data_IF_026134454716
#
_entry.id   IF_026134454716
#
_cell.length_a   1.000
_cell.length_b   1.000
_cell.length_c   1.000
_cell.angle_alpha   90.00
_cell.angle_beta   90.00
_cell.angle_gamma   90.00
#
_symmetry.space_group_name_H-M   'P 1'
#
loop_
_entity.id
_entity.type
_entity.pdbx_description
1 polymer ?
#
# COMPACT_ATOMS: atom_id res chain seq x y z
N UNK A 1 27.31 7.68 -17.75
CA UNK A 1 25.81 7.19 -17.52
C UNK A 1 26.01 6.26 -16.51
N UNK A 2 26.81 5.91 -15.98
CA UNK A 2 27.23 4.71 -14.93
C UNK A 2 27.45 5.06 -13.49
N UNK A 3 27.39 6.85 -13.45
CA UNK A 3 27.61 7.35 -12.02
C UNK A 3 26.41 7.89 -11.35
N UNK A 4 25.00 7.99 -12.18
CA UNK A 4 24.09 8.51 -11.86
C UNK A 4 23.25 7.10 -11.53
N UNK A 5 23.33 5.93 -11.50
CA UNK A 5 22.47 4.61 -11.37
C UNK A 5 23.50 4.43 -10.32
N UNK A 6 24.56 4.59 -9.67
CA UNK A 6 24.89 3.96 -8.95
C UNK A 6 25.08 4.96 -7.63
N UNK A 7 24.92 6.18 -7.80
CA UNK A 7 24.47 7.44 -7.18
C UNK A 7 23.20 7.12 -6.28
N UNK A 8 21.80 6.52 -7.38
CA UNK A 8 20.41 6.99 -7.70
C UNK A 8 20.42 5.08 -6.44
N UNK A 9 21.29 4.50 -6.87
CA UNK A 9 20.31 3.11 -6.14
C UNK A 9 21.72 3.06 -4.71
N UNK A 10 22.62 3.75 -4.34
CA UNK A 10 23.00 4.33 -2.91
C UNK A 10 21.73 5.09 -1.62
N UNK A 11 21.64 6.24 -2.96
CA UNK A 11 20.70 7.14 -2.35
C UNK A 11 18.94 6.39 -1.88
N UNK A 12 18.41 5.04 -2.87
CA UNK A 12 17.62 4.52 -2.58
C UNK A 12 17.80 3.22 -1.33
N UNK A 13 19.29 2.67 -1.26
CA UNK A 13 19.35 2.29 0.23
C UNK A 13 19.75 2.99 1.21
N UNK A 14 20.05 4.29 1.22
CA UNK A 14 20.35 5.17 2.24
C UNK A 14 18.67 5.62 2.87
N UNK A 15 17.91 5.92 1.83
CA UNK A 15 16.63 5.76 1.97
C UNK A 15 15.70 5.09 2.85
N UNK A 16 15.95 3.95 2.32
CA UNK A 16 15.60 2.37 2.67
C UNK A 16 16.06 2.18 4.00
N UNK A 17 17.67 2.41 4.09
CA UNK A 17 18.29 2.36 5.79
C UNK A 17 17.46 3.21 6.71
N UNK A 18 17.02 4.16 6.45
CA UNK A 18 16.58 5.20 7.07
C UNK A 18 14.48 5.15 7.34
N UNK A 19 14.20 4.14 6.15
CA UNK A 19 12.70 3.81 6.29
C UNK A 19 12.66 2.91 7.43
N UNK A 20 11.64 3.51 8.47
CA UNK A 20 11.00 2.68 9.54
C UNK A 20 9.64 2.90 8.88
N UNK A 21 9.42 1.43 9.14
CA UNK A 21 7.77 1.34 8.95
C UNK A 21 6.78 1.96 10.28
N UNK A 22 6.59 2.84 10.02
CA UNK A 22 5.37 3.73 10.91
C UNK A 22 5.36 3.25 11.98
N UNK A 23 5.96 3.60 13.36
CA UNK A 23 5.82 2.61 14.67
C UNK A 23 4.02 2.41 15.01
N UNK A 24 3.85 1.04 14.77
CA UNK A 24 2.63 0.68 14.90
C UNK A 24 3.03 -0.69 15.51
N UNK A 25 2.00 -0.72 16.36
CA UNK A 25 2.05 -1.93 17.07
C UNK A 25 1.68 -3.45 15.90
N UNK A 26 2.42 -4.49 15.66
CA UNK A 26 1.92 -5.99 14.96
C UNK A 26 0.42 -5.54 14.96
N UNK A 27 -0.48 -5.34 13.77
CA UNK A 27 -2.01 -5.09 13.92
C UNK A 27 -2.39 -6.61 14.86
N UNK A 28 -3.23 -6.23 15.78
CA UNK A 28 -3.74 -7.53 16.64
C UNK A 28 -4.09 -8.14 15.61
N UNK A 29 -4.13 -9.78 16.33
CA UNK A 29 -4.83 -10.70 15.18
C UNK A 29 -6.35 -10.57 15.07
N UNK A 30 -7.00 -9.94 14.09
CA UNK A 30 -8.29 -9.58 14.21
C UNK A 30 -8.99 -10.60 14.24
N UNK A 31 -8.74 -11.90 14.46
CA UNK A 31 -8.91 -13.23 14.46
C UNK A 31 -8.43 -13.76 16.06
N UNK A 32 -8.00 -13.16 16.63
CA UNK A 32 -7.65 -13.68 17.95
C UNK A 32 -8.56 -13.17 18.87
N UNK A 33 -9.53 -14.61 19.36
CA UNK A 33 -10.91 -14.61 20.22
C UNK A 33 -9.71 -14.03 21.61
N UNK A 34 -8.82 -14.52 21.82
CA UNK A 34 -7.94 -14.00 23.37
C UNK A 34 -8.27 -12.59 23.65
N UNK A 35 -8.64 -11.94 22.77
CA UNK A 35 -8.29 -10.27 23.77
C UNK A 35 -10.07 -9.60 23.45
N UNK A 36 -11.11 -10.58 23.22
CA UNK A 36 -11.93 -10.33 23.59
C UNK A 36 -12.61 -10.41 25.51
N UNK A 37 -12.22 -8.95 25.83
CA UNK A 37 -12.79 -8.89 27.25
C UNK A 37 -14.35 -8.75 27.09
N UNK A 38 -15.22 -9.34 28.04
CA UNK A 38 -16.63 -9.53 27.32
C UNK A 38 -17.30 -8.28 28.12
N UNK A 39 -18.17 -7.11 27.37
CA UNK A 39 -17.89 -6.06 28.13
C UNK A 39 -18.53 -6.28 29.41
N UNK A 40 -18.08 -5.34 30.42
CA UNK A 40 -18.06 -5.33 31.61
C UNK A 40 -20.14 -4.57 31.59
N UNK A 41 -20.77 -5.57 32.15
CA UNK A 41 -22.44 -4.49 32.08
C UNK A 41 -22.39 -4.02 33.53
N UNK A 42 -22.14 -2.82 33.32
CA UNK A 42 -22.64 -1.73 34.13
C UNK A 42 -24.54 -1.46 34.27
N UNK A 43 -24.95 -2.94 34.75
CA UNK A 43 -26.55 -2.90 34.60
C UNK A 43 -27.37 -3.75 35.92
N UNK A 44 -27.46 -2.81 36.78
CA UNK A 44 -28.00 -3.33 38.05
C UNK A 44 -29.68 -3.99 37.62
N UNK A 45 -30.02 -3.53 36.48
CA UNK A 45 -31.09 -4.09 35.86
C UNK A 45 -30.94 -4.36 34.42
N UNK A 46 -32.58 -4.96 34.38
CA UNK A 46 -32.54 -5.82 32.25
C UNK A 46 -32.36 -5.04 31.72
N UNK A 47 -32.97 -3.76 31.44
CA UNK A 47 -33.03 -2.95 30.30
C UNK A 47 -31.68 -2.73 30.12
N UNK A 48 -30.59 -2.23 30.83
CA UNK A 48 -29.30 -1.89 30.89
C UNK A 48 -28.73 -3.09 30.43
N UNK A 49 -28.87 -4.30 30.82
CA UNK A 49 -27.94 -5.65 30.02
C UNK A 49 -28.51 -5.64 28.64
N UNK A 50 -29.75 -5.17 28.23
CA UNK A 50 -30.26 -5.13 26.82
C UNK A 50 -29.51 -4.04 25.96
N UNK A 51 -29.75 -2.93 26.67
CA UNK A 51 -28.60 -1.64 25.69
C UNK A 51 -27.54 -2.49 25.73
N UNK A 52 -26.99 -3.12 26.66
CA UNK A 52 -25.42 -3.13 26.56
C UNK A 52 -25.17 -4.41 25.35
N UNK A 53 -25.61 -4.87 25.04
CA UNK A 53 -25.75 -6.08 24.52
C UNK A 53 -26.57 -5.25 22.82
N UNK A 54 -27.32 -4.69 22.84
CA UNK A 54 -27.26 -3.78 21.52
C UNK A 54 -26.18 -2.73 21.29
N UNK A 55 -25.36 -2.46 21.89
CA UNK A 55 -24.54 -1.61 21.90
C UNK A 55 -23.28 -2.46 21.54
N UNK A 56 -22.77 -3.71 22.12
CA UNK A 56 -21.75 -4.10 21.79
C UNK A 56 -21.91 -5.28 20.54
N UNK A 57 -23.15 -5.55 19.89
CA UNK A 57 -24.22 -6.12 18.41
C UNK A 57 -23.57 -5.03 17.83
N UNK A 58 -24.02 -3.69 17.52
CA UNK A 58 -23.57 -2.36 17.21
C UNK A 58 -22.35 -2.19 16.55
N UNK A 59 -21.53 -2.52 17.84
CA UNK A 59 -20.13 -2.04 17.42
C UNK A 59 -19.24 -3.32 16.81
N UNK A 60 -19.50 -4.47 17.09
CA UNK A 60 -19.16 -5.60 16.09
C UNK A 60 -19.33 -5.65 15.08
N UNK A 61 -20.42 -5.38 14.57
CA UNK A 61 -21.05 -4.93 12.63
C UNK A 61 -20.26 -3.90 12.28
N UNK A 62 -20.34 -2.44 12.92
CA UNK A 62 -19.26 -1.77 12.08
C UNK A 62 -17.89 -1.78 12.39
N UNK A 63 -17.48 -2.81 13.13
CA UNK A 63 -15.46 -3.05 13.31
C UNK A 63 -15.65 -3.74 11.81
N UNK A 64 -16.60 -4.63 11.64
CA UNK A 64 -16.67 -6.41 10.65
C UNK A 64 -16.56 -5.43 9.51
N UNK A 65 -17.88 -4.49 9.11
CA UNK A 65 -18.31 -3.77 7.89
C UNK A 65 -16.93 -3.01 7.42
N UNK A 66 -16.19 -2.01 8.17
CA UNK A 66 -14.99 -1.41 8.31
C UNK A 66 -13.66 -1.81 7.77
N UNK A 67 -13.77 -3.13 8.67
CA UNK A 67 -12.72 -3.78 8.28
C UNK A 67 -12.76 -4.57 7.26
N UNK A 68 -14.13 -5.21 6.09
CA UNK A 68 -14.33 -5.22 5.13
C UNK A 68 -13.55 -4.38 3.84
N UNK A 69 -14.34 -2.77 4.03
CA UNK A 69 -14.47 -1.86 3.24
C UNK A 69 -12.88 -1.51 3.28
N UNK A 70 -12.37 -1.93 4.39
CA UNK A 70 -10.53 -1.46 4.35
C UNK A 70 -10.10 -2.17 3.36
N UNK A 71 -10.03 -3.45 3.20
CA UNK A 71 -9.66 -4.92 2.89
C UNK A 71 -9.76 -4.62 1.00
N UNK A 72 -11.01 -4.24 1.39
CA UNK A 72 -11.85 -3.99 -0.03
C UNK A 72 -10.70 -3.03 -1.11
N UNK A 73 -11.16 -1.93 -0.40
CA UNK A 73 -10.11 -0.17 -0.97
C UNK A 73 -8.46 -0.34 -0.80
N UNK A 74 -8.23 -1.69 -0.44
CA UNK A 74 -6.42 -2.02 -0.99
C UNK A 74 -6.62 -2.69 -2.24
N UNK A 75 -7.52 -3.62 -2.47
CA UNK A 75 -7.61 -4.89 -3.44
C UNK A 75 -7.62 -4.08 -5.01
N UNK A 76 -8.67 -2.89 -4.81
CA UNK A 76 -8.81 -1.91 -6.14
C UNK A 76 -7.52 -1.36 -6.54
N UNK A 77 -7.23 -0.86 -6.03
CA UNK A 77 -5.52 -0.20 -6.52
C UNK A 77 -4.54 -1.08 -6.93
N UNK A 78 -4.37 -1.42 -6.32
CA UNK A 78 -3.99 -3.42 -6.49
C UNK A 78 -3.91 -4.03 -7.68
N UNK A 79 -5.23 -3.75 -8.21
CA UNK A 79 -5.84 -4.52 -9.90
C UNK A 79 -5.62 -3.22 -10.50
N UNK A 80 -5.65 -1.92 -10.00
CA UNK A 80 -5.07 -0.90 -11.17
C UNK A 80 -3.86 -0.59 -11.50
N UNK A 81 -3.26 -0.67 -10.54
CA UNK A 81 -1.14 -0.60 -10.54
C UNK A 81 -1.24 -1.91 -11.38
N UNK A 82 -1.46 -3.29 -11.40
CA UNK A 82 -1.33 -4.66 -11.99
C UNK A 82 -1.67 -4.36 -13.66
N UNK A 83 -2.88 -3.41 -13.52
CA UNK A 83 -3.23 -3.33 -15.38
C UNK A 83 -2.28 -2.13 -15.88
N UNK A 84 -1.64 -1.13 -14.96
CA UNK A 84 -0.68 -0.15 -15.07
C UNK A 84 0.53 -1.13 -15.84
N UNK A 85 1.09 -1.56 -14.98
CA UNK A 85 2.31 -2.32 -14.88
C UNK A 85 2.23 -3.30 -16.01
N UNK A 86 1.07 -4.23 -16.30
CA UNK A 86 0.93 -5.07 -17.19
C UNK A 86 0.36 -5.27 -18.67
N UNK A 87 -0.29 -3.62 -18.86
CA UNK A 87 -0.68 -3.36 -19.76
C UNK A 87 -0.16 -1.38 -20.43
N UNK A 88 -0.27 -0.56 -19.61
CA UNK A 88 0.10 0.64 -19.57
C UNK A 88 1.78 0.65 -19.94
N UNK A 89 2.45 0.17 -19.23
CA UNK A 89 4.13 0.26 -18.97
C UNK A 89 4.47 -0.19 -20.32
N UNK A 90 4.49 -1.31 -20.99
CA UNK A 90 5.14 -1.68 -21.96
C UNK A 90 4.46 -0.70 -23.14
N UNK A 91 3.47 -0.47 -23.03
CA UNK A 91 3.01 0.79 -24.14
C UNK A 91 4.19 1.60 -23.77
N UNK A 92 4.31 2.25 -22.75
CA UNK A 92 4.98 3.27 -22.24
C UNK A 92 6.62 3.01 -22.92
N UNK A 93 6.73 2.12 -22.33
CA UNK A 93 8.21 1.45 -22.75
C UNK A 93 8.83 1.62 -24.61
N UNK A 94 7.79 1.13 -25.33
CA UNK A 94 8.02 1.34 -26.27
C UNK A 94 8.05 2.65 -26.93
N UNK A 95 7.44 3.68 -26.40
CA UNK A 95 7.11 4.73 -26.95
C UNK A 95 8.68 5.55 -26.39
N UNK A 96 9.26 5.41 -25.35
CA UNK A 96 10.30 5.48 -24.93
C UNK A 96 11.62 5.23 -25.72
N UNK A 97 11.67 3.73 -26.44
CA UNK A 97 12.51 3.51 -26.99
C UNK A 97 12.73 3.83 -28.44
N UNK A 98 11.05 3.63 -29.12
CA UNK A 98 11.07 4.94 -30.16
C UNK A 98 11.62 6.51 -30.47
N UNK A 99 11.07 7.10 -29.25
CA UNK A 99 11.85 8.53 -28.87
C UNK A 99 13.45 8.32 -28.83
N UNK A 100 13.76 7.62 -28.25
CA UNK A 100 15.82 7.46 -28.60
C UNK A 100 16.33 7.08 -29.61
N UNK A 101 15.15 6.25 -30.45
CA UNK A 101 15.47 6.01 -31.68
C UNK A 101 16.07 6.51 -32.68
N UNK A 102 14.93 8.10 -32.50
CA UNK A 102 14.47 9.22 -32.76
C UNK A 102 15.62 10.11 -32.83
N UNK A 103 15.78 10.09 -31.78
CA UNK A 103 17.24 10.64 -30.93
C UNK A 103 18.70 10.28 -31.86
N UNK A 104 18.73 9.15 -31.73
CA UNK A 104 20.12 8.62 -32.97
C UNK A 104 19.96 8.98 -34.18
N UNK A 105 18.63 8.59 -34.83
CA UNK A 105 18.74 9.16 -35.91
C UNK A 105 18.93 10.64 -36.59
N UNK A 106 18.63 11.41 -35.26
CA UNK A 106 18.71 13.19 -35.01
C UNK A 106 20.01 13.60 -35.02
N UNK A 107 21.14 12.78 -34.92
CA UNK A 107 22.41 12.88 -34.44
C UNK A 107 22.58 13.01 -33.27
N UNK A 108 21.94 12.38 -32.04
CA UNK A 108 22.29 12.70 -30.58
C UNK A 108 23.39 11.19 -30.33
N UNK A 109 24.39 11.26 -29.84
CA UNK A 109 25.00 10.03 -29.83
C UNK A 109 24.94 9.49 -28.60
N UNK A 110 23.63 9.73 -27.91
CA UNK A 110 23.77 9.40 -26.73
C UNK A 110 21.70 8.79 -26.98
N UNK A 111 21.52 8.80 -28.58
CA UNK A 111 19.77 8.44 -28.77
C UNK A 111 19.93 6.92 -28.35
N UNK A 112 20.75 6.34 -28.76
CA UNK A 112 20.73 4.77 -28.66
C UNK A 112 20.71 4.16 -27.34
N UNK A 113 21.46 4.88 -26.72
CA UNK A 113 21.74 4.76 -24.80
C UNK A 113 20.43 5.11 -24.36
N UNK A 114 19.61 6.47 -24.82
CA UNK A 114 18.31 6.58 -24.11
C UNK A 114 17.04 5.60 -24.24
N UNK A 115 17.16 5.06 -25.98
CA UNK A 115 16.24 4.05 -26.25
C UNK A 115 16.17 2.90 -24.93
N UNK A 116 17.25 2.29 -24.80
CA UNK A 116 17.46 1.25 -23.96
C UNK A 116 17.44 1.85 -22.13
N UNK A 117 17.96 2.68 -21.88
CA UNK A 117 17.94 3.65 -20.70
C UNK A 117 16.91 4.19 -20.25
N UNK A 118 15.90 4.83 -20.97
CA UNK A 118 14.65 5.42 -20.28
C UNK A 118 13.53 4.27 -19.92
N UNK A 119 13.28 3.40 -20.71
CA UNK A 119 12.23 2.37 -20.37
C UNK A 119 12.95 1.77 -18.96
N UNK A 120 14.12 1.53 -18.93
CA UNK A 120 14.83 0.87 -17.44
C UNK A 120 14.63 1.72 -16.67
N UNK A 121 14.85 3.37 -16.56
CA UNK A 121 14.94 4.26 -15.49
C UNK A 121 13.56 3.88 -15.32
N UNK A 122 12.40 4.52 -16.17
CA UNK A 122 10.64 4.80 -15.98
C UNK A 122 10.60 3.62 -15.36
N UNK A 123 10.75 1.63 -15.16
CA UNK A 123 10.81 1.14 -14.78
C UNK A 123 10.78 0.86 -13.23
N UNK A 124 12.54 1.26 -13.31
CA UNK A 124 13.02 1.20 -11.95
C UNK A 124 12.09 2.43 -11.40
N UNK A 125 12.16 3.57 -11.11
CA UNK A 125 11.36 5.16 -10.55
C UNK A 125 9.92 4.61 -10.55
N UNK A 126 9.10 3.43 -10.86
CA UNK A 126 7.79 3.72 -11.47
C UNK A 126 7.80 2.64 -10.29
N UNK A 127 8.08 1.41 -10.30
CA UNK A 127 7.88 0.13 -9.50
C UNK A 127 8.54 0.50 -7.88
N UNK A 128 9.51 1.03 -7.47
CA UNK A 128 9.84 2.03 -6.62
C UNK A 128 9.15 2.66 -5.90
N UNK A 129 8.18 3.52 -6.68
CA UNK A 129 6.95 4.71 -6.32
C UNK A 129 6.07 3.10 -5.97
N UNK A 130 5.56 2.73 -6.82
CA UNK A 130 4.11 1.58 -6.27
C UNK A 130 4.27 0.92 -5.58
N UNK A 131 5.62 -0.06 -5.19
CA UNK A 131 5.86 -0.87 -4.15
C UNK A 131 5.57 -0.10 -2.88
N UNK A 132 6.46 1.27 -2.52
CA UNK A 132 5.84 2.07 -1.42
C UNK A 132 4.58 2.56 -1.24
N UNK A 133 3.99 2.82 -2.71
CA UNK A 133 2.35 3.27 -2.45
C UNK A 133 1.85 2.00 -1.97
N UNK A 134 2.27 0.82 -2.07
CA UNK A 134 1.30 -0.53 -2.16
C UNK A 134 1.56 -0.42 -0.97
N UNK A 135 2.33 -0.34 0.09
CA UNK A 135 2.67 -1.16 0.94
C UNK A 135 2.24 -0.24 2.21
N UNK A 136 2.37 1.57 2.17
CA UNK A 136 1.68 2.29 2.47
C UNK A 136 -0.28 2.12 2.51
N UNK A 137 -0.83 1.61 1.12
CA UNK A 137 -2.59 1.24 1.54
C UNK A 137 -2.54 0.84 2.38
N UNK A 138 -1.71 -0.57 2.21
CA UNK A 138 -1.93 -1.94 3.38
C UNK A 138 -1.21 -1.46 4.91
N UNK A 139 -0.36 -1.04 4.63
CA UNK A 139 -0.56 -0.55 5.98
C UNK A 139 -1.71 0.43 6.81
N UNK A 140 -2.02 1.21 6.15
CA UNK A 140 -3.50 2.28 6.35
C UNK A 140 -4.43 1.21 7.05
N UNK A 141 -4.74 0.00 5.85
CA UNK A 141 -5.88 -0.73 5.94
C UNK A 141 -6.09 -1.45 7.21
N UNK A 142 -4.07 -1.91 7.73
CA UNK A 142 -3.87 -2.49 8.69
C UNK A 142 -3.97 -2.03 9.92
N UNK A 143 -3.82 -0.85 10.22
CA UNK A 143 -3.98 -0.05 11.01
C UNK A 143 -5.60 0.66 11.57
N UNK A 144 -6.25 0.89 10.20
CA UNK A 144 -7.69 0.25 10.68
C UNK A 144 -8.66 -0.23 10.50
N UNK A 145 -8.27 -1.89 10.36
CA UNK A 145 -8.72 -2.76 10.84
C UNK A 145 -8.76 -2.91 12.33
N UNK A 146 -7.39 -3.16 12.73
CA UNK A 146 -6.93 -2.85 14.30
C UNK A 146 -7.56 -2.45 15.20
N UNK A 147 -7.17 -0.40 14.91
CA UNK A 147 -8.23 -0.13 15.41
C UNK A 147 -9.85 0.14 15.70
N UNK A 148 -10.45 -0.99 14.77
CA UNK A 148 -11.82 -0.78 15.04
C UNK A 148 -12.45 -1.95 15.91
N UNK A 149 -10.93 -3.09 15.64
CA UNK A 149 -11.34 -4.47 16.26
C UNK A 149 -10.96 -4.20 18.11
N UNK A 150 -9.95 -3.09 18.34
CA UNK A 150 -9.29 -2.70 19.49
C UNK A 150 -10.47 -1.85 20.25
N UNK A 151 -11.54 -0.91 19.21
CA UNK A 151 -12.66 -0.46 20.17
C UNK A 151 -13.51 -1.36 20.51
N UNK A 152 -13.42 -2.40 20.32
CA UNK A 152 -14.45 -3.51 20.71
C UNK A 152 -14.39 -3.67 22.54
N UNK A 153 -13.41 -3.51 22.78
CA UNK A 153 -12.45 -4.22 23.86
C UNK A 153 -12.34 -3.41 25.30
#
# INVERSE_FOLDING_TARGET
>A
MIDGTRQGIGAAAADLGTWHAPAGNPAPNPFALSDLTPPTVAATTIDGIIQGLQTGNTNLTNAVTSATSSAYATLLPTADMLSAILVSLPSYDVNLFLDGVRQALDGDPAGIINAIGYPIAADTGLLTFLSFFLAYAYYGAAKSIAGDFASLI
#
